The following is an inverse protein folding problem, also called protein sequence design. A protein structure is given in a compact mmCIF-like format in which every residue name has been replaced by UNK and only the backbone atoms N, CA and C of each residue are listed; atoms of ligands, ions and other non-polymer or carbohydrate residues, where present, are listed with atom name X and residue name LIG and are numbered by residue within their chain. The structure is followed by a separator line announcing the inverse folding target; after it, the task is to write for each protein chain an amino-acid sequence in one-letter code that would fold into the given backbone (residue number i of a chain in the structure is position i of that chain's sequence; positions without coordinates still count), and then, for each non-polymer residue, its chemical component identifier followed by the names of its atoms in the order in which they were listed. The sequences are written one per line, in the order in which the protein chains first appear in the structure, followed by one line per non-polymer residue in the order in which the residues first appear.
data_IF_335410540094
#
_entry.id   IF_335410540094
#
_cell.length_a   1.000
_cell.length_b   1.000
_cell.length_c   1.000
_cell.angle_alpha   90.00
_cell.angle_beta   90.00
_cell.angle_gamma   90.00
#
_symmetry.space_group_name_H-M   'P 1'
#
loop_
_entity.id
_entity.type
_entity.pdbx_description
1 polymer ?
#
# COMPACT_ATOMS: atom_id res chain seq x y z
N UNK A 1 -12.21 15.42 -13.30
CA UNK A 1 -10.51 14.32 -13.17
C UNK A 1 -10.85 13.45 -10.92
N UNK A 2 -10.93 12.22 -11.57
CA UNK A 2 -11.18 11.71 -10.48
C UNK A 2 -10.71 11.87 -9.04
N UNK A 3 -10.99 12.45 -7.71
CA UNK A 3 -10.87 12.80 -6.77
C UNK A 3 -9.78 11.26 -5.88
N UNK A 4 -10.29 10.20 -6.21
CA UNK A 4 -10.01 9.21 -6.40
C UNK A 4 -8.81 8.62 -6.74
N UNK A 5 -8.31 9.40 -8.27
CA UNK A 5 -6.94 8.86 -8.30
C UNK A 5 -5.76 10.26 -7.74
N UNK A 6 -6.68 11.41 -7.47
CA UNK A 6 -5.38 11.94 -6.94
C UNK A 6 -5.04 11.43 -5.46
N UNK A 7 -5.95 10.91 -4.79
CA UNK A 7 -5.40 10.63 -3.47
C UNK A 7 -4.80 9.22 -3.74
N UNK A 8 -5.38 8.22 -4.48
CA UNK A 8 -4.12 7.35 -4.82
C UNK A 8 -2.49 7.42 -4.99
N UNK A 9 -2.32 8.77 -5.99
CA UNK A 9 -1.32 9.52 -6.21
C UNK A 9 -0.31 9.77 -5.53
N UNK A 10 -1.07 10.58 -4.48
CA UNK A 10 -0.65 11.05 -3.12
C UNK A 10 -0.40 9.92 -1.96
N UNK A 11 -1.33 9.40 -1.54
CA UNK A 11 -0.73 7.71 -1.06
C UNK A 11 0.42 6.84 -1.52
N UNK A 12 0.45 6.60 -3.07
CA UNK A 12 1.56 6.34 -3.89
C UNK A 12 2.87 6.78 -3.09
N UNK A 13 2.92 8.08 -3.30
CA UNK A 13 4.21 8.75 -2.93
C UNK A 13 4.68 8.88 -1.64
N UNK A 14 3.60 8.73 -0.68
CA UNK A 14 3.59 8.34 0.89
C UNK A 14 4.14 6.71 0.74
N UNK A 15 3.70 6.01 0.90
CA UNK A 15 4.07 4.23 0.66
C UNK A 15 5.43 4.53 -0.35
N UNK A 16 6.17 5.45 -1.14
CA UNK A 16 7.43 4.92 -1.35
C UNK A 16 8.61 5.89 -0.44
N UNK A 17 7.64 6.07 0.02
CA UNK A 17 8.72 7.03 1.52
C UNK A 17 9.14 6.25 2.73
N UNK A 18 8.36 5.18 3.00
CA UNK A 18 8.49 4.57 4.58
C UNK A 18 10.00 3.83 3.96
N UNK A 19 10.13 4.17 5.05
CA UNK A 19 12.01 4.08 5.55
C UNK A 19 12.22 3.08 5.68
N UNK A 20 11.65 1.65 6.22
CA UNK A 20 12.31 0.54 6.52
C UNK A 20 11.74 -0.68 7.49
N UNK A 21 11.81 -1.36 7.86
CA UNK A 21 11.18 -1.98 9.22
C UNK A 21 11.29 -1.59 10.46
N UNK A 22 10.50 -1.70 11.20
CA UNK A 22 9.59 -1.31 12.41
C UNK A 22 9.55 0.73 11.95
N UNK A 23 9.28 0.98 11.27
CA UNK A 23 8.67 2.30 10.23
C UNK A 23 7.06 1.71 10.80
N UNK A 24 6.35 2.13 11.75
CA UNK A 24 4.73 2.23 12.50
C UNK A 24 3.66 2.69 11.30
N UNK A 25 4.33 3.59 10.57
CA UNK A 25 3.43 4.30 8.89
C UNK A 25 3.43 2.96 8.52
N UNK A 26 4.24 1.85 7.99
CA UNK A 26 4.35 0.64 7.59
C UNK A 26 2.78 -0.49 7.63
N UNK A 27 2.74 0.24 8.96
CA UNK A 27 0.94 -0.64 9.03
C UNK A 27 -0.25 0.54 8.73
N UNK A 28 0.00 1.01 9.30
CA UNK A 28 -1.05 2.36 8.85
C UNK A 28 -1.53 2.36 7.44
N UNK A 29 0.03 2.38 6.77
CA UNK A 29 0.02 2.69 5.11
C UNK A 29 -1.13 1.74 4.74
N UNK A 30 -1.14 0.29 5.01
CA UNK A 30 -1.90 -0.67 4.70
C UNK A 30 -3.41 -0.75 5.08
N UNK A 31 -3.58 0.10 6.35
CA UNK A 31 -4.74 0.25 6.67
C UNK A 31 -5.80 0.91 5.28
N UNK A 32 -4.87 2.69 5.59
CA UNK A 32 -5.34 3.47 4.89
C UNK A 32 -5.63 3.18 3.09
N UNK A 33 -4.61 1.89 3.02
CA UNK A 33 -5.22 1.53 1.36
C UNK A 33 -6.51 0.82 1.45
N UNK A 34 -6.81 0.10 2.04
CA UNK A 34 -7.97 -0.94 2.43
C UNK A 34 -8.99 0.54 2.24
N UNK A 35 -8.90 1.36 2.89
CA UNK A 35 -9.89 2.62 3.33
C UNK A 35 -10.19 3.28 0.73
N UNK A 36 -9.11 3.44 0.69
CA UNK A 36 -9.28 3.66 -0.66
C UNK A 36 -8.90 2.59 -2.00
N UNK A 37 -9.09 1.68 -1.23
CA UNK A 37 -9.00 -0.28 -2.47
C UNK A 37 -9.96 -0.61 -1.84
N UNK A 38 -11.46 -0.48 -1.46
CA UNK A 38 -12.44 -1.46 -0.84
C UNK A 38 -12.43 -2.71 -1.71
N UNK A 39 -12.65 -2.80 -2.83
CA UNK A 39 -12.14 -4.14 -3.82
C UNK A 39 -11.35 -5.12 -3.51
N UNK A 40 -9.58 -4.27 -2.71
CA UNK A 40 -8.95 -5.31 -2.52
C UNK A 40 -9.24 -6.27 -1.35
N UNK A 41 -8.99 -7.83 -1.80
CA UNK A 41 -9.52 -8.76 -0.45
C UNK A 41 -8.11 -8.74 0.62
N UNK A 42 -8.99 -8.49 1.46
CA UNK A 42 -8.12 -9.00 3.10
C UNK A 42 -6.98 -9.99 2.82
N UNK A 43 -7.54 -10.53 2.48
CA UNK A 43 -6.58 -11.57 2.27
C UNK A 43 -4.94 -11.25 1.59
N UNK A 44 -5.01 -10.40 0.50
CA UNK A 44 -4.04 -9.61 0.02
C UNK A 44 -3.62 -8.40 0.90
N UNK A 45 -3.86 -7.65 1.86
CA UNK A 45 -3.98 -6.70 2.96
C UNK A 45 -3.15 -7.49 4.03
N UNK A 46 -3.37 -8.78 4.49
CA UNK A 46 -2.68 -9.50 5.18
C UNK A 46 -1.29 -10.22 4.96
N UNK A 47 -1.20 -10.76 4.03
CA UNK A 47 0.42 -10.71 3.21
C UNK A 47 1.03 -10.03 3.36
N UNK A 48 0.64 -8.45 3.14
CA UNK A 48 1.42 -7.21 3.04
C UNK A 48 2.09 -6.98 4.75
N UNK A 49 1.18 -6.89 5.46
CA UNK A 49 1.18 -7.09 6.98
C UNK A 49 2.19 -7.76 7.72
N UNK A 50 2.22 -8.99 6.81
CA UNK A 50 2.97 -10.06 7.37
C UNK A 50 4.20 -9.78 6.99
N UNK A 51 4.35 -9.44 5.56
CA UNK A 51 5.67 -8.75 5.18
C UNK A 51 6.48 -7.76 6.11
N UNK A 52 5.26 -6.91 6.32
CA UNK A 52 6.15 -5.67 7.09
C UNK A 52 6.65 -6.22 8.10
N UNK A 53 5.85 -7.12 8.74
CA UNK A 53 6.43 -7.49 9.98
C UNK A 53 7.59 -8.11 10.28
N UNK A 54 8.06 -8.59 8.89
CA UNK A 54 9.78 -9.38 9.05
C UNK A 54 10.75 -8.31 8.27
N UNK A 55 11.81 -8.04 9.10
CA UNK A 55 12.75 -7.58 8.11
C UNK A 55 13.15 -7.68 7.14
N UNK A 56 13.27 -9.49 6.72
CA UNK A 56 13.58 -9.77 5.75
C UNK A 56 12.63 -9.50 4.85
N UNK A 57 11.59 -9.22 4.36
CA UNK A 57 10.43 -9.57 3.89
C UNK A 57 9.86 -7.96 3.66
N UNK A 58 10.03 -6.98 4.51
CA UNK A 58 9.42 -5.83 4.61
C UNK A 58 9.76 -4.98 3.19
N UNK A 59 11.18 -5.33 2.40
CA UNK A 59 10.82 -4.72 0.67
C UNK A 59 9.89 -5.40 0.02
N UNK A 60 9.80 -6.48 0.13
CA UNK A 60 9.09 -7.21 -0.51
C UNK A 60 8.01 -6.52 -0.25
N UNK A 61 6.85 -6.32 1.18
CA UNK A 61 5.71 -5.83 1.49
C UNK A 61 5.56 -4.64 0.71
N UNK A 62 6.27 -3.83 0.90
CA UNK A 62 6.61 -2.17 0.16
C UNK A 62 6.12 -2.79 -1.08
N UNK A 63 7.50 -3.43 -1.69
CA UNK A 63 6.72 -3.50 -3.22
C UNK A 63 5.47 -4.14 -3.57
N UNK A 64 4.99 -4.63 -3.00
CA UNK A 64 3.67 -5.58 -3.05
C UNK A 64 2.44 -4.29 -2.82
N UNK A 65 2.99 -3.18 -1.82
CA UNK A 65 1.64 -2.61 -1.65
C UNK A 65 1.71 -1.54 -2.69
N UNK A 66 3.10 -0.58 -3.15
CA UNK A 66 3.12 -0.29 -4.66
C UNK A 66 2.39 -0.37 -5.56
N UNK A 67 2.93 -1.87 -6.26
CA UNK A 67 2.06 -2.63 -7.38
C UNK A 67 0.70 -2.68 -7.03
N UNK A 68 0.27 -2.95 -6.26
CA UNK A 68 -1.60 -3.14 -5.84
C UNK A 68 -2.17 -1.27 -5.89
N UNK A 69 -1.59 -0.39 -5.69
CA UNK A 69 -1.69 1.17 -5.72
C UNK A 69 -1.46 1.77 -7.00
N UNK A 70 -0.66 1.40 -7.67
CA UNK A 70 -0.03 1.51 -9.46
C UNK A 70 -1.23 0.57 -10.33
N UNK A 71 -1.39 -0.92 -9.87
CA UNK A 71 -3.04 -1.64 -10.85
C UNK A 71 -4.00 -0.85 -10.62
N UNK A 72 -4.26 -0.38 -9.43
CA UNK A 72 -5.57 0.38 -9.08
C UNK A 72 -5.76 1.78 -9.24
N UNK A 73 -4.85 2.60 -9.74
CA UNK A 73 -3.84 3.60 -10.82
C UNK A 73 -4.77 3.86 -12.30
N UNK A 74 -3.76 2.16 -12.61
CA UNK A 74 -4.56 2.02 -13.97
C UNK A 74 -5.97 1.84 -14.12
N UNK A 75 -6.35 0.76 -13.29
CA UNK A 75 -7.91 0.41 -13.60
C UNK A 75 -9.05 2.05 -13.57
N UNK A 76 -8.61 3.26 -12.98
CA UNK A 76 -9.10 4.60 -13.10
C UNK A 76 -8.86 5.40 -14.21
N UNK A 77 -8.03 4.88 -15.46
CA UNK A 77 -7.47 5.42 -16.55
C UNK A 77 -8.61 4.86 -17.80
#
# INVERSE_FOLDING_TARGET
MDKRKSDLKEFLKKVKELRGFGDMNSYQAVRDFKNLAQDVPDEKLDTIIQDFSNRQTYKSGKEKLIKNVESKLNDIE
#
